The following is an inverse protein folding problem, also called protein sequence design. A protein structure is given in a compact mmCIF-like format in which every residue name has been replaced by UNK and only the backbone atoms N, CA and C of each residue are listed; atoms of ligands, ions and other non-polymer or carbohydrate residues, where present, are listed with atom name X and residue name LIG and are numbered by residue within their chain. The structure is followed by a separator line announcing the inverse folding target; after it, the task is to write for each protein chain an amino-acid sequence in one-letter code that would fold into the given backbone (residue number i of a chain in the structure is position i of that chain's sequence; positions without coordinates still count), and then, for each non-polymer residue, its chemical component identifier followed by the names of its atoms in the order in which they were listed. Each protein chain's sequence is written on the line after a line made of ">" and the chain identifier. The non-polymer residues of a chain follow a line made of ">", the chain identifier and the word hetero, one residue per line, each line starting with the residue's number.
data_IF_783580236799
#
_entry.id   IF_783580236799
#
_cell.length_a   1.000
_cell.length_b   1.000
_cell.length_c   1.000
_cell.angle_alpha   90.00
_cell.angle_beta   90.00
_cell.angle_gamma   90.00
#
_symmetry.space_group_name_H-M   'P 1'
#
loop_
_entity.id
_entity.type
_entity.pdbx_description
1 polymer ?
#
# COMPACT_ATOMS: atom_id res chain seq x y z
N UNK A 1 0.38 -14.95 -29.84
CA UNK A 1 1.44 -13.43 -29.92
C UNK A 1 1.36 -12.66 -31.32
N UNK A 2 1.68 -12.97 -32.27
CA UNK A 2 1.72 -12.22 -33.32
C UNK A 2 1.39 -11.24 -33.92
N UNK A 3 -0.33 -11.90 -33.65
CA UNK A 3 -1.79 -10.75 -34.05
C UNK A 3 -1.83 -9.67 -33.51
N UNK A 4 -1.60 -9.60 -32.03
CA UNK A 4 -1.59 -8.12 -31.10
C UNK A 4 -0.50 -7.45 -31.34
N UNK A 5 0.63 -8.16 -31.68
CA UNK A 5 2.23 -7.40 -32.48
C UNK A 5 1.45 -6.77 -33.26
N UNK A 6 1.35 -7.31 -34.21
CA UNK A 6 0.76 -6.44 -35.38
C UNK A 6 -0.32 -5.24 -35.89
N UNK A 7 -0.91 -5.68 -35.19
CA UNK A 7 -1.80 -4.53 -34.54
C UNK A 7 -1.56 -3.26 -34.37
N UNK A 8 -0.97 -3.57 -32.94
CA UNK A 8 -0.24 -2.72 -31.90
C UNK A 8 0.84 -1.79 -33.01
N UNK A 9 1.49 -2.25 -33.79
CA UNK A 9 2.69 -1.73 -34.74
C UNK A 9 2.45 -1.22 -36.19
N UNK A 10 0.46 -1.59 -36.22
CA UNK A 10 -0.18 -0.63 -37.35
C UNK A 10 -0.87 0.35 -36.55
N UNK A 11 -0.88 0.66 -35.37
CA UNK A 11 -1.58 2.27 -35.23
C UNK A 11 -0.64 2.86 -34.82
N UNK A 12 0.80 1.94 -34.44
CA UNK A 12 1.92 3.18 -33.83
C UNK A 12 2.09 4.50 -34.39
N UNK A 13 2.58 4.48 -35.82
CA UNK A 13 2.52 5.54 -36.75
C UNK A 13 1.46 6.89 -36.29
N UNK A 14 0.46 6.29 -36.19
CA UNK A 14 -0.87 7.71 -35.67
C UNK A 14 -0.19 8.38 -34.43
N UNK A 15 0.46 7.18 -33.27
CA UNK A 15 0.73 8.31 -32.33
C UNK A 15 1.86 8.72 -32.06
N UNK A 16 3.27 8.49 -33.04
CA UNK A 16 4.43 8.76 -33.09
C UNK A 16 4.69 10.48 -33.53
N UNK A 17 5.81 10.73 -33.48
CA UNK A 17 6.36 12.26 -33.88
C UNK A 17 5.67 12.51 -35.38
N UNK A 18 4.97 13.56 -35.44
CA UNK A 18 4.06 13.63 -36.74
C UNK A 18 2.66 12.73 -37.11
N UNK A 19 2.19 12.05 -36.15
CA UNK A 19 0.81 11.56 -36.34
C UNK A 19 0.19 12.63 -35.30
N UNK A 20 -1.72 12.29 -36.35
CA UNK A 20 -2.53 13.18 -35.56
C UNK A 20 -2.71 13.14 -34.51
N UNK A 21 -2.69 12.38 -33.44
CA UNK A 21 -1.90 12.20 -32.03
C UNK A 21 -0.83 11.54 -31.31
N UNK A 22 -0.21 12.66 -31.83
CA UNK A 22 1.04 12.44 -31.37
C UNK A 22 1.14 13.27 -30.07
N UNK A 23 0.26 13.89 -29.22
CA UNK A 23 0.02 14.77 -28.07
C UNK A 23 -0.39 13.58 -27.27
N UNK A 24 -0.49 12.04 -27.63
CA UNK A 24 -0.58 11.00 -26.42
C UNK A 24 0.15 9.86 -27.16
N UNK A 25 1.12 10.28 -27.36
CA UNK A 25 2.58 9.42 -27.59
C UNK A 25 3.08 8.99 -26.55
N UNK A 26 3.47 9.34 -24.91
CA UNK A 26 3.43 8.96 -24.25
C UNK A 26 3.05 7.88 -23.62
N UNK A 27 1.38 8.17 -23.67
CA UNK A 27 0.36 7.14 -23.18
C UNK A 27 0.74 6.06 -23.73
N UNK A 28 0.51 6.27 -24.88
CA UNK A 28 0.62 4.88 -26.46
C UNK A 28 1.58 4.08 -25.76
N UNK A 29 2.68 4.90 -25.79
CA UNK A 29 4.01 3.90 -25.56
C UNK A 29 4.10 3.02 -24.12
N UNK A 30 3.42 3.99 -23.08
CA UNK A 30 2.60 3.30 -21.56
C UNK A 30 2.15 1.75 -22.01
N UNK A 31 1.14 2.15 -23.03
CA UNK A 31 0.20 1.07 -23.07
C UNK A 31 1.35 -0.38 -24.06
N UNK A 32 2.38 -0.01 -25.16
CA UNK A 32 2.84 -0.98 -26.05
C UNK A 32 3.53 -1.45 -25.10
N UNK A 33 4.02 -0.91 -24.11
CA UNK A 33 5.90 -1.29 -23.27
C UNK A 33 4.86 -2.35 -22.16
N UNK A 34 3.68 -1.87 -21.77
CA UNK A 34 3.03 -2.88 -20.62
C UNK A 34 2.86 -4.28 -21.82
N UNK A 35 2.06 -4.31 -22.58
CA UNK A 35 1.69 -5.72 -23.44
C UNK A 35 3.14 -6.09 -24.25
N UNK A 36 3.94 -5.57 -24.23
CA UNK A 36 5.43 -5.70 -24.76
C UNK A 36 6.74 -5.15 -24.64
N UNK A 37 7.15 -6.28 -23.93
CA UNK A 37 8.60 -5.83 -23.68
C UNK A 37 9.49 -4.98 -24.75
N UNK A 38 10.01 -3.82 -24.36
CA UNK A 38 10.77 -2.83 -25.20
C UNK A 38 11.93 -3.83 -26.43
N UNK A 39 12.29 -3.34 -27.59
CA UNK A 39 13.47 -4.18 -28.41
C UNK A 39 14.23 -3.03 -28.69
N UNK A 40 14.59 -2.21 -28.16
CA UNK A 40 15.48 -1.18 -27.76
C UNK A 40 16.92 -1.18 -27.57
N UNK A 41 17.95 -1.29 -27.99
CA UNK A 41 19.17 -1.61 -27.91
C UNK A 41 19.99 -0.41 -27.95
N UNK A 42 21.15 -0.52 -27.14
CA UNK A 42 22.27 0.68 -27.03
C UNK A 42 22.34 0.55 -28.36
N UNK A 43 23.05 2.30 -29.16
CA UNK A 43 23.56 2.08 -30.49
C UNK A 43 24.95 2.11 -30.52
N UNK A 44 25.20 2.45 -29.26
CA UNK A 44 27.56 2.09 -28.93
C UNK A 44 27.66 1.54 -27.60
N UNK A 45 28.12 1.02 -27.43
CA UNK A 45 29.02 0.47 -26.11
C UNK A 45 28.64 -0.60 -26.14
N UNK A 46 28.83 -1.17 -24.42
CA UNK A 46 27.69 -2.27 -24.31
C UNK A 46 26.44 -2.45 -23.89
N UNK A 47 25.78 -3.45 -24.27
CA UNK A 47 24.08 -3.50 -24.22
C UNK A 47 24.04 -4.06 -22.78
N UNK A 48 23.58 -3.85 -21.56
CA UNK A 48 23.58 -4.20 -19.85
C UNK A 48 21.64 -4.01 -20.50
N UNK A 49 20.92 -5.30 -20.09
CA UNK A 49 19.71 -4.94 -19.62
C UNK A 49 19.21 -6.03 -18.31
N UNK A 50 18.98 -5.06 -17.11
CA UNK A 50 18.34 -6.08 -16.36
C UNK A 50 17.23 -7.33 -16.61
N UNK A 51 16.92 -8.37 -16.34
CA UNK A 51 15.89 -9.23 -15.87
C UNK A 51 14.80 -8.96 -15.72
N UNK A 52 14.70 -8.27 -14.56
CA UNK A 52 13.82 -7.33 -13.55
C UNK A 52 13.58 -5.90 -13.95
N UNK A 53 12.76 -5.75 -14.60
CA UNK A 53 12.16 -4.14 -15.05
C UNK A 53 11.28 -3.86 -13.67
N UNK A 54 10.99 -2.37 -13.56
CA UNK A 54 10.03 -1.94 -12.70
C UNK A 54 8.71 -2.56 -12.71
N UNK A 55 8.12 -2.84 -14.38
CA UNK A 55 6.43 -3.40 -14.17
C UNK A 55 6.98 -5.02 -13.50
N UNK A 56 7.79 -5.75 -14.13
CA UNK A 56 8.13 -7.13 -13.17
C UNK A 56 7.99 -7.03 -11.65
N UNK A 57 8.84 -6.13 -11.21
CA UNK A 57 8.29 -6.16 -9.95
C UNK A 57 6.88 -5.26 -9.51
N UNK A 58 6.69 -4.64 -10.04
CA UNK A 58 5.26 -4.00 -9.52
C UNK A 58 3.76 -5.01 -9.88
N UNK A 59 4.42 -5.86 -11.04
CA UNK A 59 2.55 -7.25 -11.06
C UNK A 59 3.35 -7.78 -10.17
N UNK A 60 4.48 -8.09 -9.36
CA UNK A 60 4.48 -9.04 -8.31
C UNK A 60 3.72 -8.28 -6.95
N UNK A 61 3.77 -7.31 -6.58
CA UNK A 61 3.39 -6.79 -5.34
C UNK A 61 2.02 -6.41 -6.38
N UNK A 62 1.09 -6.55 -7.11
CA UNK A 62 -0.10 -6.38 -7.48
C UNK A 62 -0.52 -8.02 -7.09
N UNK A 63 0.31 -9.59 -7.97
CA UNK A 63 -0.55 -10.60 -7.43
C UNK A 63 -0.32 -10.92 -5.88
N UNK A 64 0.64 -10.29 -5.39
CA UNK A 64 0.63 -10.44 -3.71
C UNK A 64 -0.09 -9.80 -3.00
N UNK A 65 -1.17 -9.06 -3.20
CA UNK A 65 -2.14 -8.33 -3.07
C UNK A 65 -3.69 -9.49 -3.01
N UNK A 66 -3.44 -9.81 -4.39
CA UNK A 66 -4.78 -10.60 -4.69
C UNK A 66 -5.42 -11.73 -3.33
N UNK A 67 -4.85 -12.38 -2.99
CA UNK A 67 -5.53 -13.01 -1.60
C UNK A 67 -6.05 -12.18 -1.00
N UNK A 68 -5.64 -11.12 -0.62
CA UNK A 68 -6.55 -10.22 0.56
C UNK A 68 -7.38 -9.49 -0.23
N UNK A 69 -7.29 -8.95 -1.38
CA UNK A 69 -8.64 -8.65 -2.24
C UNK A 69 -9.90 -9.18 -2.10
N UNK A 70 -8.98 -10.45 -2.86
CA UNK A 70 -10.38 -11.49 -3.39
C UNK A 70 -11.02 -12.24 -1.71
N UNK A 71 -10.44 -12.53 -0.70
CA UNK A 71 -10.87 -12.65 0.31
C UNK A 71 -11.91 -11.29 0.97
N UNK A 72 -11.01 -10.22 0.55
CA UNK A 72 -12.04 -9.35 0.79
C UNK A 72 -13.12 -9.11 0.43
N UNK A 73 -13.45 -9.27 -0.92
CA UNK A 73 -14.52 -9.11 -2.01
C UNK A 73 -15.70 -9.99 -1.32
N UNK A 74 -15.03 -11.62 -0.82
CA UNK A 74 -15.59 -12.32 -0.02
C UNK A 74 -16.39 -12.17 1.28
N UNK A 75 -15.47 -11.47 1.75
CA UNK A 75 -16.31 -11.50 3.44
C UNK A 75 -16.78 -10.02 2.97
N UNK A 76 -16.74 -9.00 2.05
CA UNK A 76 -17.59 -8.39 2.17
C UNK A 76 -19.57 -8.89 1.87
N UNK A 77 -19.31 -9.80 0.93
CA UNK A 77 -20.62 -10.34 0.63
C UNK A 77 -21.10 -11.37 2.29
N UNK A 78 -20.15 -11.56 2.96
CA UNK A 78 -20.38 -12.48 4.22
C UNK A 78 -20.99 -11.57 5.09
N UNK A 79 -20.06 -11.09 5.28
CA UNK A 79 -20.98 -9.75 6.20
C UNK A 79 -22.43 -9.38 5.98
N UNK A 80 -23.03 -9.65 5.44
CA UNK A 80 -24.23 -9.36 5.09
C UNK A 80 -25.04 -10.37 4.99
N UNK A 81 -24.90 -11.34 5.31
CA UNK A 81 -25.32 -12.59 5.19
C UNK A 81 -25.42 -13.73 4.51
N UNK A 82 -24.45 -13.30 3.40
CA UNK A 82 -24.64 -14.21 2.19
C UNK A 82 -23.73 -15.10 2.32
N UNK A 83 -23.87 -16.29 1.48
CA UNK A 83 -22.92 -17.72 1.71
C UNK A 83 -22.26 -18.21 0.07
N UNK A 84 -21.04 -18.67 0.28
CA UNK A 84 -20.66 -19.43 -1.49
C UNK A 84 -20.08 -18.33 -2.16
N UNK A 85 -20.39 -18.86 -3.12
CA UNK A 85 -20.29 -17.58 -4.61
C UNK A 85 -21.12 -16.20 -4.62
N UNK A 86 -22.72 -16.73 -4.11
CA UNK A 86 -23.01 -15.06 -4.05
C UNK A 86 -22.78 -14.11 -3.05
N UNK A 87 -22.16 -14.75 -1.89
CA UNK A 87 -21.22 -13.58 -1.31
C UNK A 87 -19.92 -12.63 -1.57
N UNK A 88 -19.41 -13.91 -3.14
CA UNK A 88 -18.15 -13.27 -3.74
C UNK A 88 -18.91 -12.12 -4.97
N UNK A 89 -19.47 -12.84 -5.79
CA UNK A 89 -20.30 -11.97 -6.33
C UNK A 89 -20.78 -10.56 -5.82
N UNK A 90 -21.53 -10.14 -5.08
CA UNK A 90 -22.45 -9.02 -4.37
C UNK A 90 -20.62 -8.26 -3.48
N UNK A 91 -20.06 -9.11 -3.20
CA UNK A 91 -18.37 -7.94 -2.27
C UNK A 91 -17.74 -7.80 -3.85
N UNK A 92 -17.68 -8.74 -5.02
CA UNK A 92 -16.90 -8.14 -6.48
C UNK A 92 -17.78 -7.00 -6.81
N UNK A 93 -18.68 -6.85 -7.02
CA UNK A 93 -19.47 -5.25 -8.00
C UNK A 93 -19.69 -4.38 -6.97
N UNK A 94 -19.36 -4.89 -5.31
CA UNK A 94 -19.58 -3.43 -4.56
C UNK A 94 -17.76 -2.89 -4.54
N UNK A 95 -17.08 -3.86 -4.83
CA UNK A 95 -15.48 -3.04 -4.31
C UNK A 95 -14.63 -2.95 -6.07
N UNK A 96 -15.35 -3.68 -7.07
CA UNK A 96 -14.83 -2.98 -8.45
C UNK A 96 -14.99 -1.33 -9.13
N UNK A 97 -16.14 -0.77 -8.85
CA UNK A 97 -16.19 0.13 -8.85
C UNK A 97 -15.51 1.30 -7.92
N UNK A 98 -14.93 0.52 -6.64
CA UNK A 98 -14.25 1.44 -6.00
C UNK A 98 -12.90 1.36 -6.52
N UNK A 99 -12.24 0.27 -7.35
CA UNK A 99 -11.00 0.06 -8.02
C UNK A 99 -11.17 1.03 -8.79
N UNK A 100 -12.23 0.47 -10.55
CA UNK A 100 -12.56 1.32 -11.64
C UNK A 100 -12.33 2.95 -11.06
N UNK A 101 -12.32 3.57 -10.26
CA UNK A 101 -12.67 4.89 -9.60
C UNK A 101 -11.38 5.02 -9.73
N UNK A 102 -10.52 4.41 -9.02
CA UNK A 102 -9.02 4.71 -8.43
C UNK A 102 -8.15 4.82 -9.52
N UNK A 103 -8.00 3.67 -10.65
CA UNK A 103 -7.24 3.61 -11.80
C UNK A 103 -7.61 4.88 -12.31
N UNK A 104 -9.05 5.10 -12.77
CA UNK A 104 -9.21 5.77 -13.33
C UNK A 104 -8.70 7.41 -13.94
N UNK A 105 -8.92 7.70 -12.40
CA UNK A 105 -8.59 9.18 -11.83
C UNK A 105 -7.30 9.28 -11.54
N UNK A 106 -6.39 8.14 -10.59
CA UNK A 106 -5.25 8.15 -11.07
C UNK A 106 -4.31 8.57 -12.26
N UNK A 107 -4.70 7.20 -13.10
CA UNK A 107 -4.17 7.41 -14.16
C UNK A 107 -4.02 8.47 -15.03
N UNK A 108 -5.55 9.05 -15.08
CA UNK A 108 -6.03 9.88 -15.95
C UNK A 108 -4.92 11.39 -15.48
N UNK A 109 -4.82 11.46 -14.27
CA UNK A 109 -3.54 12.92 -13.36
C UNK A 109 -2.11 11.98 -14.13
N UNK A 110 -1.57 10.99 -13.78
CA UNK A 110 -0.46 10.32 -14.25
C UNK A 110 -0.07 11.29 -15.84
N UNK A 111 -0.62 10.50 -16.91
CA UNK A 111 -0.98 10.68 -17.88
C UNK A 111 -0.89 11.95 -18.05
N UNK A 112 -1.61 13.13 -17.84
CA UNK A 112 -1.26 14.62 -17.58
C UNK A 112 -0.41 15.07 -17.70
N UNK A 113 0.53 14.48 -16.80
CA UNK A 113 1.57 15.40 -15.99
C UNK A 113 3.30 14.85 -16.85
N UNK A 114 2.74 13.49 -17.00
CA UNK A 114 3.69 12.79 -18.03
C UNK A 114 3.79 13.20 -19.51
N UNK A 115 2.72 13.43 -19.37
CA UNK A 115 2.54 14.49 -21.15
C UNK A 115 3.28 16.00 -21.05
N UNK A 116 3.03 16.87 -19.94
CA UNK A 116 2.92 18.02 -19.54
C UNK A 116 4.87 18.44 -19.74
N UNK A 117 5.43 17.07 -18.65
CA UNK A 117 6.53 17.11 -18.12
C UNK A 117 7.52 16.31 -19.35
N UNK A 118 6.63 15.53 -20.49
CA UNK A 118 7.55 14.96 -21.75
C UNK A 118 8.54 13.93 -21.02
N UNK A 119 8.02 13.11 -20.57
CA UNK A 119 8.70 11.96 -19.83
C UNK A 119 8.04 10.95 -20.01
N UNK A 120 8.46 9.76 -20.44
CA UNK A 120 7.36 8.45 -20.01
C UNK A 120 6.47 7.99 -18.79
N UNK A 121 5.84 7.36 -19.13
CA UNK A 121 4.29 7.39 -17.69
C UNK A 121 5.27 6.04 -16.90
N UNK A 122 5.28 6.02 -15.72
CA UNK A 122 5.66 5.36 -14.39
C UNK A 122 4.28 4.31 -14.14
N UNK A 123 4.85 3.07 -14.07
CA UNK A 123 3.66 2.50 -13.77
C UNK A 123 3.86 1.83 -12.22
N UNK A 124 3.87 2.93 -11.30
CA UNK A 124 3.96 2.57 -9.60
C UNK A 124 2.90 3.11 -9.58
N UNK A 125 1.85 3.73 -10.05
CA UNK A 125 0.50 3.65 -9.83
C UNK A 125 -0.38 2.40 -9.70
N UNK A 126 0.44 1.52 -10.45
CA UNK A 126 -0.49 -0.16 -10.41
C UNK A 126 -0.76 -0.48 -9.30
N UNK A 127 0.45 -0.03 -8.40
CA UNK A 127 0.25 -0.85 -6.94
C UNK A 127 -0.24 0.21 -6.06
N UNK A 128 -0.52 1.50 -6.45
CA UNK A 128 -1.15 2.22 -5.46
C UNK A 128 -2.56 2.55 -5.55
N UNK A 129 -2.99 2.67 -7.00
CA UNK A 129 -4.22 2.49 -7.60
C UNK A 129 -5.00 1.30 -6.83
N UNK A 130 -4.45 -0.12 -6.78
CA UNK A 130 -4.84 -1.22 -6.39
C UNK A 130 -4.74 -1.29 -4.58
N UNK A 131 -4.10 -0.60 -3.75
CA UNK A 131 -3.87 -0.20 -2.77
C UNK A 131 -5.21 0.82 -1.87
N UNK A 132 -5.14 1.78 -2.92
CA UNK A 132 -5.96 2.99 -2.27
C UNK A 132 -7.40 2.27 -2.19
N UNK A 133 -8.29 1.59 -3.00
CA UNK A 133 -10.04 1.11 -2.39
C UNK A 133 -9.65 -0.24 -1.56
N UNK A 134 -8.53 -0.68 -1.17
CA UNK A 134 -8.50 -1.77 -0.43
C UNK A 134 -8.20 -1.08 0.67
N UNK A 135 -7.22 -0.13 1.32
CA UNK A 135 -7.86 0.38 2.85
C UNK A 135 -8.88 1.30 3.08
N UNK A 136 -10.18 1.76 2.17
CA UNK A 136 -11.30 1.84 2.40
C UNK A 136 -12.10 1.43 2.72
N UNK A 137 -12.76 1.46 3.97
CA UNK A 137 -14.57 0.76 3.60
C UNK A 137 -15.34 0.48 2.18
N UNK A 138 -15.54 -0.28 2.32
CA UNK A 138 -16.88 -0.50 1.34
C UNK A 138 -17.78 0.84 0.54
N UNK A 139 -18.29 0.69 2.19
CA UNK A 139 -19.59 2.16 1.96
C UNK A 139 -18.77 3.34 1.52
N UNK A 140 -17.86 3.53 1.16
CA UNK A 140 -16.92 4.87 0.97
C UNK A 140 -17.79 5.16 -0.75
N UNK A 141 -18.14 6.50 -0.57
CA UNK A 141 -18.81 6.75 -1.98
C UNK A 141 -17.82 7.38 -2.58
N UNK A 142 -18.23 6.89 -4.15
CA UNK A 142 -16.98 6.82 -5.07
C UNK A 142 -16.05 8.19 -5.68
N UNK A 143 -16.88 9.53 -5.21
CA UNK A 143 -16.77 10.59 -5.27
C UNK A 143 -15.30 10.88 -4.63
N UNK A 144 -15.23 10.43 -3.37
CA UNK A 144 -14.60 10.45 -2.15
C UNK A 144 -13.16 9.53 -2.26
N UNK A 145 -13.46 8.00 -2.59
CA UNK A 145 -12.20 7.97 -3.50
C UNK A 145 -11.74 8.54 -4.50
N UNK A 146 -12.35 9.23 -5.60
CA UNK A 146 -11.74 9.90 -6.90
C UNK A 146 -11.32 11.38 -5.71
N UNK A 147 -11.64 11.91 -5.29
CA UNK A 147 -11.10 13.02 -4.47
C UNK A 147 -9.69 12.88 -3.64
N UNK A 148 -9.81 11.42 -2.95
CA UNK A 148 -8.54 10.79 -2.27
C UNK A 148 -7.38 10.80 -3.18
N UNK A 149 -7.63 9.65 -4.33
CA UNK A 149 -7.05 9.45 -4.96
C UNK A 149 -6.35 10.33 -5.77
N UNK A 150 -7.27 11.72 -6.33
CA UNK A 150 -6.32 13.19 -6.88
C UNK A 150 -5.73 13.73 -5.90
N UNK A 151 -6.12 13.99 -4.89
CA UNK A 151 -5.07 14.27 -3.82
C UNK A 151 -3.97 13.58 -3.58
N UNK A 152 -3.93 12.62 -3.22
CA UNK A 152 -2.89 11.23 -3.36
C UNK A 152 -1.88 11.75 -4.24
N UNK A 153 -2.42 11.63 -5.66
CA UNK A 153 -1.35 11.64 -6.78
C UNK A 153 -0.75 12.87 -7.22
N UNK A 154 -1.64 14.08 -7.35
CA UNK A 154 -1.13 15.56 -6.78
C UNK A 154 -0.20 15.47 -6.26
N UNK A 155 -0.13 15.62 -4.50
CA UNK A 155 0.55 16.34 -3.37
C UNK A 155 1.18 15.21 -2.70
N UNK A 156 1.07 13.58 -3.33
CA UNK A 156 1.96 12.97 -2.23
C UNK A 156 2.77 12.21 -3.40
N UNK A 157 3.09 12.42 -4.83
CA UNK A 157 3.22 12.22 -5.95
C UNK A 157 4.02 13.27 -7.09
N UNK A 158 3.31 13.55 -7.71
CA UNK A 158 3.58 14.32 -8.40
C UNK A 158 4.38 15.66 -8.03
N UNK A 159 3.56 16.49 -7.31
CA UNK A 159 4.92 17.48 -6.29
C UNK A 159 6.11 17.45 -6.21
N UNK A 160 6.27 16.53 -5.60
CA UNK A 160 7.72 15.63 -5.46
C UNK A 160 8.73 15.26 -6.51
N UNK A 161 7.85 14.90 -7.70
CA UNK A 161 8.84 14.80 -9.01
C UNK A 161 7.94 13.16 -9.51
N UNK A 162 6.96 12.72 -9.38
CA UNK A 162 6.12 11.46 -9.60
C UNK A 162 6.90 10.34 -8.92
N UNK A 163 6.96 9.51 -9.67
CA UNK A 163 7.52 7.92 -9.45
C UNK A 163 8.48 7.71 -8.55
N UNK A 164 8.98 7.62 -7.50
CA UNK A 164 10.05 7.21 -7.00
C UNK A 164 11.01 8.29 -6.69
N UNK A 165 10.09 9.75 -6.05
CA UNK A 165 10.19 10.94 -5.87
C UNK A 165 9.44 11.36 -4.55
N UNK A 166 8.32 10.49 -4.03
CA UNK A 166 7.60 10.75 -3.24
C UNK A 166 8.45 10.43 -1.68
N UNK A 167 7.38 11.25 -0.83
CA UNK A 167 7.99 10.88 0.36
C UNK A 167 7.44 10.10 1.19
N UNK A 168 5.95 10.39 1.15
CA UNK A 168 5.41 9.89 1.67
C UNK A 168 4.66 8.42 0.93
N UNK A 169 3.67 7.31 1.09
CA UNK A 169 3.46 6.53 0.28
C UNK A 169 2.06 7.11 -0.43
N UNK A 170 1.65 7.39 -1.54
CA UNK A 170 0.54 7.54 -1.73
C UNK A 170 -0.56 6.93 -1.43
N UNK A 171 -1.11 6.07 -1.58
CA UNK A 171 -2.32 5.13 -0.94
C UNK A 171 -2.59 5.80 0.87
N UNK A 172 -1.70 6.01 1.57
CA UNK A 172 -2.06 6.40 2.85
C UNK A 172 -2.29 7.96 2.63
N UNK A 173 -1.34 9.07 2.24
CA UNK A 173 -1.88 9.92 1.55
C UNK A 173 -3.38 10.23 1.24
N UNK A 174 -3.86 9.65 0.43
CA UNK A 174 -5.08 9.51 -0.03
C UNK A 174 -6.22 8.96 1.68
N UNK A 175 -5.94 7.89 1.98
CA UNK A 175 -6.66 7.60 3.36
C UNK A 175 -6.40 8.42 4.26
N UNK A 176 -4.90 9.32 4.68
CA UNK A 176 -5.12 10.28 5.61
C UNK A 176 -6.02 11.52 5.64
N UNK A 177 -6.11 11.73 3.95
CA UNK A 177 -6.85 13.05 3.56
C UNK A 177 -8.27 12.70 3.65
N UNK A 178 -9.22 11.71 2.98
CA UNK A 178 -10.12 11.11 3.21
C UNK A 178 -10.35 11.15 4.54
N UNK A 179 -9.80 10.67 5.60
CA UNK A 179 -9.94 10.75 6.71
C UNK A 179 -10.05 11.63 7.69
N UNK A 180 -9.37 12.94 7.59
CA UNK A 180 -9.36 14.06 8.32
C UNK A 180 -10.49 15.14 7.29
N UNK A 181 -10.69 15.06 6.13
CA UNK A 181 -11.48 16.18 5.63
C UNK A 181 -12.89 15.19 5.42
N UNK A 182 -13.29 13.94 6.38
CA UNK A 182 -14.17 13.00 5.97
C UNK A 182 -14.26 11.90 6.78
N UNK A 183 -14.40 12.50 7.90
CA UNK A 183 -13.86 11.26 9.52
C UNK A 183 -15.65 10.46 9.44
N UNK A 184 -17.02 11.07 9.31
CA UNK A 184 -17.98 10.43 9.63
C UNK A 184 -18.09 9.43 8.37
N UNK A 185 -17.39 9.22 7.28
CA UNK A 185 -17.75 8.11 6.79
C UNK A 185 -16.42 7.02 6.64
N UNK A 186 -15.52 7.33 7.50
CA UNK A 186 -14.63 5.98 7.44
C UNK A 186 -13.91 6.28 8.96
N UNK A 187 -14.60 6.57 10.08
CA UNK A 187 -14.39 6.06 11.46
C UNK A 187 -14.82 4.92 11.32
N UNK A 188 -14.45 4.23 12.08
CA UNK A 188 -14.64 2.62 12.93
C UNK A 188 -15.67 2.23 13.47
N UNK A 189 -16.32 3.34 13.97
CA UNK A 189 -17.49 2.89 14.56
C UNK A 189 -18.94 2.51 14.24
N UNK A 190 -18.99 3.03 12.24
CA UNK A 190 -20.38 2.43 11.85
C UNK A 190 -19.05 2.32 10.40
N UNK A 191 -18.90 0.85 10.49
CA UNK A 191 -18.37 0.42 8.83
C UNK A 191 -19.41 -0.55 8.07
N UNK A 192 -20.19 0.28 7.44
CA UNK A 192 -21.35 0.03 6.46
C UNK A 192 -20.71 -0.99 5.23
N UNK A 193 -21.64 -2.39 5.16
CA UNK A 193 -21.44 -3.47 4.38
C UNK A 193 -22.37 -3.10 3.19
N UNK A 194 -23.85 -2.84 3.06
CA UNK A 194 -24.67 -2.41 2.37
C UNK A 194 -25.60 -1.15 2.47
N UNK A 195 -26.47 -0.81 1.81
CA UNK A 195 -27.36 -0.12 2.14
C UNK A 195 -28.20 -0.19 3.23
N UNK A 196 -28.79 -1.82 3.28
CA UNK A 196 -29.68 -1.82 4.04
C UNK A 196 -29.35 -2.32 5.76
N UNK A 197 -28.16 -1.51 6.32
CA UNK A 197 -28.31 -1.02 7.55
C UNK A 197 -27.45 -2.36 8.40
N UNK A 198 -26.56 -2.98 8.34
CA UNK A 198 -25.52 -3.74 9.11
C UNK A 198 -24.36 -3.08 9.26
N UNK A 199 -24.56 -2.10 10.47
CA UNK A 199 -23.27 -1.10 10.63
C UNK A 199 -22.84 -1.69 12.10
N UNK A 200 -21.14 -1.82 12.13
CA UNK A 200 -21.06 -2.26 13.35
C UNK A 200 -19.89 -1.90 13.75
N UNK A 201 -19.49 -1.55 14.79
CA UNK A 201 -17.67 -0.88 14.98
C UNK A 201 -17.21 -2.55 14.79
N UNK A 202 -15.79 -1.83 14.72
CA UNK A 202 -14.78 -2.93 14.01
C UNK A 202 -14.11 -3.45 14.95
N UNK A 203 -13.68 -4.46 15.23
CA UNK A 203 -13.08 -5.19 15.92
C UNK A 203 -11.90 -4.41 16.69
N UNK A 204 -10.91 -3.58 15.91
CA UNK A 204 -10.36 -2.52 16.36
C UNK A 204 -10.70 -1.43 17.55
N UNK A 205 -12.24 -1.13 17.16
CA UNK A 205 -12.95 -0.05 17.66
C UNK A 205 -13.27 -0.95 19.05
N UNK A 206 -13.89 -2.28 18.84
CA UNK A 206 -14.69 -2.65 20.19
C UNK A 206 -12.99 -3.13 21.05
N UNK A 207 -12.14 -3.54 20.85
CA UNK A 207 -10.95 -3.29 21.89
C UNK A 207 -10.60 -2.10 22.29
N UNK A 208 -10.76 -0.89 21.65
CA UNK A 208 -10.06 0.20 21.97
C UNK A 208 -11.36 0.42 23.27
N UNK A 209 -12.80 0.16 22.74
CA UNK A 209 -13.76 1.03 24.23
C UNK A 209 -14.05 0.02 24.68
N UNK A 210 -13.81 -1.41 24.82
CA UNK A 210 -14.50 -2.03 25.65
C UNK A 210 -13.14 -3.55 26.18
N UNK A 211 -11.81 -3.13 25.63
CA UNK A 211 -11.23 -3.93 25.66
C UNK A 211 -11.42 -5.12 25.63
N UNK A 212 -12.58 -5.92 24.62
CA UNK A 212 -12.96 -7.04 24.37
C UNK A 212 -13.62 -6.80 22.96
N UNK A 213 -13.18 -8.04 22.04
CA UNK A 213 -13.89 -8.03 20.82
C UNK A 213 -15.21 -9.29 21.37
N UNK A 214 -16.11 -8.91 20.34
CA UNK A 214 -17.20 -10.09 19.86
C UNK A 214 -16.81 -11.08 19.05
N UNK A 215 -16.18 -10.59 18.19
CA UNK A 215 -15.25 -12.03 17.53
C UNK A 215 -14.69 -12.95 18.48
N UNK A 216 -14.44 -14.16 17.67
CA UNK A 216 -13.13 -15.14 17.91
C UNK A 216 -12.18 -14.68 17.65
N UNK A 217 -10.64 -15.27 18.31
CA UNK A 217 -9.39 -14.38 17.68
C UNK A 217 -9.31 -15.24 16.38
N UNK A 218 -9.84 -16.42 15.81
CA UNK A 218 -9.48 -16.86 14.93
C UNK A 218 -10.06 -16.87 13.87
N UNK A 219 -11.42 -15.98 14.21
CA UNK A 219 -11.99 -15.31 13.04
C UNK A 219 -11.39 -13.95 12.83
N UNK A 220 -11.23 -13.42 13.77
CA UNK A 220 -10.28 -12.28 13.65
C UNK A 220 -8.86 -12.64 12.69
N UNK A 221 -8.46 -13.93 12.46
CA UNK A 221 -7.23 -14.13 11.85
C UNK A 221 -7.56 -14.59 10.58
N UNK A 222 -8.47 -15.52 10.27
CA UNK A 222 -9.15 -16.03 8.83
C UNK A 222 -9.55 -14.51 8.21
N UNK A 223 -10.01 -13.68 8.74
CA UNK A 223 -10.62 -12.17 8.65
C UNK A 223 -12.22 -12.64 8.60
N UNK A 224 -13.01 -13.34 9.18
CA UNK A 224 -14.32 -13.31 9.25
C UNK A 224 -15.03 -11.80 10.42
N UNK A 225 -14.21 -10.56 9.49
CA UNK A 225 -14.57 -9.52 10.90
C UNK A 225 -14.93 -8.55 10.12
N UNK A 226 -15.69 -6.71 10.18
CA UNK A 226 -15.79 -6.00 9.64
C UNK A 226 -14.65 -5.44 9.87
N UNK A 227 -14.01 -4.87 8.69
CA UNK A 227 -13.03 -3.93 8.38
C UNK A 227 -13.17 -3.43 6.59
N UNK A 228 -12.01 -2.68 6.45
CA UNK A 228 -11.62 -2.34 5.14
C UNK A 228 -11.57 -3.38 4.15
N UNK A 229 -11.18 -3.30 3.12
CA UNK A 229 -11.19 -4.73 1.88
C UNK A 229 -10.09 -5.31 1.73
N UNK A 230 -8.57 -4.66 1.94
CA UNK A 230 -8.00 -5.36 2.12
C UNK A 230 -7.53 -6.05 3.48
N UNK A 231 -7.67 -5.18 4.74
CA UNK A 231 -6.77 -5.34 6.06
C UNK A 231 -7.64 -6.76 6.92
N UNK A 232 -9.32 -7.13 6.41
CA UNK A 232 -9.67 -8.46 7.57
C UNK A 232 -8.90 -9.34 7.85
N UNK A 233 -7.97 -10.21 6.44
CA UNK A 233 -8.04 -11.45 6.57
C UNK A 233 -6.49 -11.23 6.93
N UNK A 234 -5.63 -11.68 8.40
CA UNK A 234 -4.15 -11.91 8.58
C UNK A 234 -3.83 -12.68 7.26
N UNK A 235 -4.58 -13.78 7.32
CA UNK A 235 -4.04 -14.79 6.56
C UNK A 235 -3.67 -14.96 5.75
N UNK A 236 -4.58 -14.39 4.34
CA UNK A 236 -4.08 -13.74 3.40
C UNK A 236 -3.31 -13.01 3.34
N UNK A 237 -2.83 -11.63 4.04
CA UNK A 237 -2.34 -10.38 3.55
C UNK A 237 -0.77 -11.77 4.26
N UNK A 238 -0.54 -12.85 5.26
CA UNK A 238 0.91 -13.52 5.20
C UNK A 238 0.54 -14.29 3.92
N UNK A 239 0.27 -14.60 3.32
CA UNK A 239 0.18 -15.28 1.61
C UNK A 239 0.86 -14.56 1.05
N UNK A 240 0.35 -13.16 0.95
CA UNK A 240 1.02 -11.98 -0.04
C UNK A 240 2.49 -11.54 0.46
N UNK A 241 2.38 -11.86 1.70
CA UNK A 241 3.83 -11.31 2.41
C UNK A 241 4.74 -12.62 2.06
N UNK A 242 4.47 -14.00 1.70
CA UNK A 242 5.16 -15.09 1.40
C UNK A 242 5.87 -14.76 0.12
N UNK A 243 4.47 -14.40 -1.05
CA UNK A 243 5.13 -13.91 -2.11
C UNK A 243 5.90 -13.21 -2.52
N UNK A 244 5.75 -12.08 -1.80
CA UNK A 244 6.82 -10.81 -1.39
C UNK A 244 8.03 -11.06 -1.17
N UNK A 245 8.62 -12.00 -0.06
CA UNK A 245 9.51 -12.39 0.37
C UNK A 245 10.23 -13.41 -0.52
N UNK A 246 9.81 -14.35 -0.79
CA UNK A 246 10.20 -15.48 -1.71
C UNK A 246 10.70 -14.75 -3.13
N UNK A 247 10.12 -13.50 -3.66
CA UNK A 247 11.08 -12.86 -4.76
C UNK A 247 11.68 -11.96 -4.42
N UNK A 248 11.64 -11.48 -2.77
CA UNK A 248 13.21 -10.69 -2.91
C UNK A 248 12.63 -9.26 -2.80
N UNK A 249 11.47 -8.84 -3.27
CA UNK A 249 10.65 -7.39 -3.76
C UNK A 249 10.58 -6.29 -2.53
N UNK A 250 9.88 -7.10 -1.52
CA UNK A 250 10.00 -6.75 -0.18
C UNK A 250 11.10 -7.10 0.77
N UNK A 251 11.86 -6.21 2.20
CA UNK A 251 12.47 -6.10 2.73
C UNK A 251 12.01 -6.84 3.67
N UNK A 252 12.49 -8.15 4.13
CA UNK A 252 12.10 -9.41 5.42
C UNK A 252 12.40 -8.28 6.38
N UNK A 253 13.47 -7.45 6.64
CA UNK A 253 14.41 -6.83 7.58
C UNK A 253 13.20 -5.79 8.38
N UNK A 254 12.40 -4.97 7.62
CA UNK A 254 11.37 -3.94 7.43
C UNK A 254 9.81 -4.45 8.35
N UNK A 255 9.78 -5.58 7.32
CA UNK A 255 8.31 -6.52 7.78
C UNK A 255 8.37 -7.08 9.18
N UNK A 256 9.70 -7.87 9.43
CA UNK A 256 10.04 -8.37 10.73
C UNK A 256 9.91 -7.26 11.84
N UNK A 257 10.56 -6.63 11.58
CA UNK A 257 11.02 -5.58 12.46
C UNK A 257 9.98 -4.34 12.97
N UNK A 258 8.26 -4.64 11.78
CA UNK A 258 7.55 -3.70 12.44
C UNK A 258 6.48 -4.53 12.97
N UNK A 259 6.57 -6.02 12.94
CA UNK A 259 5.99 -6.84 13.72
C UNK A 259 6.30 -6.98 15.05
N UNK A 260 7.62 -6.95 15.24
CA UNK A 260 8.52 -6.92 16.53
C UNK A 260 8.37 -5.70 17.53
N UNK A 261 7.89 -4.93 16.89
CA UNK A 261 7.88 -3.41 17.66
C UNK A 261 6.58 -3.34 18.09
N UNK A 262 5.58 -3.62 17.41
CA UNK A 262 4.57 -4.12 17.62
C UNK A 262 4.32 -5.05 18.87
N UNK A 263 4.96 -6.20 19.12
CA UNK A 263 4.63 -7.13 20.25
C UNK A 263 5.25 -6.27 21.46
N UNK A 264 6.48 -5.91 20.82
CA UNK A 264 7.43 -5.22 22.09
C UNK A 264 6.23 -4.14 22.74
N UNK A 265 5.85 -3.18 22.01
CA UNK A 265 5.11 -1.83 22.41
C UNK A 265 3.78 -2.89 22.96
N UNK A 266 3.00 -3.61 22.95
CA UNK A 266 2.13 -4.35 22.96
C UNK A 266 1.87 -4.62 24.35
N UNK A 267 3.27 -5.59 24.43
CA UNK A 267 3.75 -6.38 25.92
C UNK A 267 4.18 -5.44 26.88
N UNK A 268 4.84 -3.89 26.64
CA UNK A 268 4.92 -3.11 27.12
C UNK A 268 3.64 -1.86 27.96
N UNK A 269 2.78 -2.30 26.88
CA UNK A 269 1.10 -1.67 27.65
C UNK A 269 0.54 -2.95 28.37
N UNK A 270 0.94 -4.02 28.30
CA UNK A 270 -0.23 -5.27 29.05
C UNK A 270 0.85 -4.94 30.64
N UNK A 271 2.04 -5.24 30.58
CA UNK A 271 2.48 -4.58 32.08
C UNK A 271 2.06 -3.69 32.52
N UNK A 272 2.42 -2.91 32.08
CA UNK A 272 1.84 -1.70 32.69
C UNK A 272 -0.23 -1.90 32.93
N UNK A 273 -0.78 -2.70 33.02
CA UNK A 273 -2.18 -3.19 32.91
C UNK A 273 -2.78 -1.62 32.46
N UNK A 274 -2.18 -0.92 31.66
CA UNK A 274 -3.44 -0.58 30.12
C UNK A 274 -4.10 -0.86 29.96
N UNK A 275 -3.96 -2.47 28.89
CA UNK A 275 -4.45 -3.11 27.93
C UNK A 275 -4.53 -4.44 29.08
N UNK A 276 -6.45 -5.02 28.44
CA UNK A 276 -6.18 -6.10 29.12
C UNK A 276 -5.93 -7.23 27.84
N UNK A 277 -6.00 -7.16 26.91
CA UNK A 277 -5.90 -8.17 26.25
C UNK A 277 -4.78 -8.25 25.41
N UNK A 278 -4.49 -9.99 25.03
CA UNK A 278 -3.01 -9.90 24.25
C UNK A 278 -2.46 -9.17 23.93
N UNK A 279 -1.06 -9.00 23.69
CA UNK A 279 -0.56 -8.05 22.99
C UNK A 279 -0.43 -8.17 21.48
N UNK A 280 -0.98 -10.07 21.17
CA UNK A 280 -0.38 -9.92 19.37
C UNK A 280 -1.59 -9.82 19.28
N UNK A 281 -2.87 -9.38 19.99
CA UNK A 281 -4.23 -9.04 18.97
C UNK A 281 -3.89 -7.79 18.42
N UNK A 282 -2.90 -7.15 18.72
CA UNK A 282 -2.90 -5.95 17.70
C UNK A 282 -2.14 -5.45 16.51
N UNK A 283 -1.60 -7.10 16.21
CA UNK A 283 -0.93 -7.43 15.11
C UNK A 283 -1.86 -8.09 14.03
N UNK A 284 -2.96 -8.73 14.74
CA UNK A 284 -4.15 -9.15 13.75
C UNK A 284 -5.52 -8.59 13.42
N UNK A 285 -5.44 -7.60 14.24
CA UNK A 285 -6.75 -6.50 14.41
C UNK A 285 -6.34 -5.35 13.29
N UNK A 286 -7.26 -4.53 12.61
CA UNK A 286 -7.26 -3.70 12.00
C UNK A 286 -6.19 -3.94 10.81
N UNK A 287 -5.74 -3.10 10.15
CA UNK A 287 -4.87 -2.55 9.28
C UNK A 287 -3.06 -2.76 9.50
N UNK A 288 -2.97 -3.64 10.86
CA UNK A 288 -1.73 -3.50 11.42
C UNK A 288 -1.12 -4.37 9.97
N UNK A 289 -1.25 -5.55 10.04
CA UNK A 289 -0.84 -6.79 9.42
C UNK A 289 -0.52 -6.19 7.83
N UNK A 290 -1.75 -5.33 7.15
CA UNK A 290 -1.57 -4.92 5.80
C UNK A 290 -0.49 -3.79 5.87
N UNK A 291 -0.67 -2.82 6.35
CA UNK A 291 0.22 -2.05 6.60
C UNK A 291 1.73 -2.32 6.55
N UNK A 292 2.12 -3.15 7.59
CA UNK A 292 2.96 -4.20 7.78
C UNK A 292 3.82 -4.66 6.77
N UNK A 293 2.75 -5.32 5.56
CA UNK A 293 3.38 -6.09 4.59
C UNK A 293 3.65 -5.47 3.47
N UNK A 294 2.44 -4.15 2.92
CA UNK A 294 2.37 -3.79 2.12
C UNK A 294 2.63 -2.20 1.81
N UNK A 295 2.93 -1.99 2.78
CA UNK A 295 3.22 -0.08 2.84
C UNK A 295 4.19 0.21 3.64
N UNK A 296 4.94 -0.38 4.98
CA UNK A 296 5.87 -0.40 5.36
C UNK A 296 6.88 -0.79 4.73
N UNK A 297 7.55 -2.16 3.86
CA UNK A 297 7.69 -2.17 3.09
C UNK A 297 8.38 -1.55 1.61
N UNK A 298 7.47 -0.27 1.66
CA UNK A 298 7.74 0.34 0.38
C UNK A 298 8.84 0.45 -0.09
N UNK A 299 9.64 0.50 -1.09
CA UNK A 299 11.00 0.61 -1.06
C UNK A 299 11.12 2.51 -1.98
N UNK A 300 10.22 2.72 -2.30
CA UNK A 300 10.77 4.36 -2.13
C UNK A 300 10.58 4.89 -0.74
N UNK A 301 9.50 4.97 -0.11
CA UNK A 301 9.16 5.65 1.04
C UNK A 301 10.17 4.82 2.34
N UNK A 302 10.46 4.06 2.35
CA UNK A 302 11.16 2.99 3.54
C UNK A 302 12.71 3.22 3.34
N UNK A 303 13.57 3.19 4.53
CA UNK A 303 14.82 3.28 4.34
C UNK A 303 15.50 2.16 3.55
N UNK A 304 16.42 2.69 3.00
CA UNK A 304 17.13 2.10 2.20
C UNK A 304 18.46 1.45 2.59
N UNK A 305 18.84 1.83 3.90
CA UNK A 305 20.39 1.18 4.55
C UNK A 305 19.32 0.36 5.57
N UNK A 306 20.43 -1.08 5.39
CA UNK A 306 19.55 -2.18 6.24
C UNK A 306 19.69 -1.91 7.61
N UNK A 307 20.90 -0.91 8.12
CA UNK A 307 20.54 -0.64 9.47
C UNK A 307 19.31 0.27 10.04
N UNK A 308 18.84 0.86 8.63
CA UNK A 308 17.68 1.79 8.90
C UNK A 308 16.64 0.84 9.13
N UNK A 309 16.40 0.30 8.21
CA UNK A 309 15.36 -0.70 8.18
C UNK A 309 14.74 -1.37 9.38
N UNK A 310 16.00 -2.06 10.05
CA UNK A 310 15.78 -2.51 11.28
C UNK A 310 15.21 -1.68 12.44
N UNK A 311 15.16 -0.17 12.75
CA UNK A 311 15.50 1.24 13.20
C UNK A 311 13.75 1.46 12.56
N UNK A 312 13.93 1.86 11.53
CA UNK A 312 12.51 2.21 10.97
C UNK A 312 11.19 1.57 11.25
N UNK A 313 11.28 -0.42 10.72
CA UNK A 313 10.55 -1.22 11.48
C UNK A 313 10.08 -0.89 12.48
N UNK A 314 11.27 -1.03 13.50
CA UNK A 314 10.92 -1.22 14.54
C UNK A 314 9.73 0.02 15.66
N UNK A 315 10.54 1.69 14.55
CA UNK A 315 9.52 2.00 15.55
C UNK A 315 8.07 2.57 14.79
N UNK A 316 7.75 2.06 13.61
CA UNK A 316 6.69 1.92 13.02
C UNK A 316 5.53 1.05 13.68
N UNK A 317 6.75 -0.12 14.28
CA UNK A 317 5.41 -1.40 15.12
C UNK A 317 5.01 -0.81 16.32
N UNK A 318 6.17 -0.03 17.03
CA UNK A 318 6.29 0.80 17.99
C UNK A 318 5.00 2.19 18.00
N UNK A 319 5.27 2.75 17.13
CA UNK A 319 4.08 3.83 17.38
C UNK A 319 2.57 3.79 17.10
N UNK A 320 2.60 2.73 15.78
CA UNK A 320 0.89 2.12 15.32
C UNK A 320 0.44 1.68 16.85
N UNK A 321 0.84 1.35 17.61
CA UNK A 321 0.41 0.55 18.81
C UNK A 321 0.25 1.12 20.21
N UNK A 322 1.45 2.11 20.52
CA UNK A 322 1.51 3.04 20.61
C UNK A 322 0.49 4.00 20.41
N UNK A 323 -0.08 5.32 19.16
CA UNK A 323 -1.04 5.70 18.89
C UNK A 323 -2.77 5.07 19.12
N UNK A 324 -2.76 3.62 18.65
CA UNK A 324 -3.78 2.44 19.29
C UNK A 324 -4.15 2.90 20.33
N UNK A 325 -3.64 2.69 21.68
CA UNK A 325 -3.55 2.30 23.11
C UNK A 325 -3.73 4.39 23.45
N UNK A 326 -2.99 5.20 23.00
CA UNK A 326 -3.03 6.38 24.09
C UNK A 326 -4.27 6.87 23.20
N UNK A 327 -4.44 6.64 21.74
CA UNK A 327 -5.61 7.72 21.23
C UNK A 327 -6.56 6.62 21.18
N UNK A 328 -7.79 6.78 21.75
CA UNK A 328 -8.73 5.41 21.68
C UNK A 328 -10.00 6.67 20.55
N UNK A 329 -9.51 7.89 20.41
CA UNK A 329 -10.60 8.53 19.33
C UNK A 329 -10.28 8.04 18.11
N UNK A 330 -8.72 7.74 17.79
CA UNK A 330 -8.37 6.93 16.37
C UNK A 330 -7.46 5.07 16.47
N UNK A 331 -8.27 4.58 16.80
CA UNK A 331 -7.34 3.37 16.99
C UNK A 331 -6.70 2.39 15.58
N UNK A 332 -6.59 3.48 14.49
CA UNK A 332 -5.62 2.43 13.66
C UNK A 332 -4.55 2.72 13.61
N UNK A 333 -3.91 3.66 14.07
CA UNK A 333 -2.74 3.99 14.60
C UNK A 333 -1.43 4.08 13.53
N UNK A 334 -1.58 2.69 12.57
CA UNK A 334 -0.55 2.24 11.27
C UNK A 334 -0.50 3.05 10.49
N UNK A 335 -1.49 3.83 9.97
CA UNK A 335 -1.89 5.13 8.49
C UNK A 335 -0.75 5.68 9.35
N UNK A 336 -0.86 6.50 10.42
CA UNK A 336 0.00 7.66 11.13
C UNK A 336 1.36 7.23 11.21
N UNK A 337 1.52 6.44 11.97
CA UNK A 337 2.94 5.34 12.39
C UNK A 337 3.70 5.68 10.75
N UNK A 338 2.98 4.39 9.65
CA UNK A 338 3.98 4.58 8.61
C UNK A 338 4.06 6.10 8.09
N UNK A 339 3.22 7.62 7.82
CA UNK A 339 3.52 8.44 7.26
C UNK A 339 4.44 9.32 7.99
N UNK A 340 4.32 8.98 9.13
CA UNK A 340 5.60 9.65 10.36
C UNK A 340 6.74 9.30 9.99
N UNK A 341 7.30 7.77 9.89
CA UNK A 341 7.96 7.08 9.57
C UNK A 341 9.09 7.33 8.26
N UNK A 342 8.28 7.50 7.36
CA UNK A 342 7.90 7.78 6.19
C UNK A 342 9.03 9.37 5.64
N UNK A 343 8.63 10.19 6.88
CA UNK A 343 9.23 11.27 6.73
C UNK A 343 10.40 11.60 7.62
N UNK A 344 10.77 10.38 8.73
CA UNK A 344 11.91 10.29 9.42
C UNK A 344 13.04 9.57 8.70
N UNK A 345 12.47 8.49 7.74
CA UNK A 345 13.71 7.13 7.22
C UNK A 345 14.68 8.31 6.60
N UNK A 346 14.72 9.06 5.62
CA UNK A 346 15.99 10.00 4.83
C UNK A 346 17.12 10.28 6.15
N UNK A 347 16.26 10.35 7.41
CA UNK A 347 17.08 11.00 8.51
C UNK A 347 17.83 9.82 9.46
N UNK A 348 17.28 9.09 9.43
CA UNK A 348 17.99 7.56 9.87
C UNK A 348 18.88 7.00 8.80
N UNK A 349 18.58 7.39 8.02
CA UNK A 349 19.73 6.60 6.76
C UNK A 349 20.80 7.44 6.60
N UNK A 350 20.68 8.70 6.73
CA UNK A 350 21.61 9.99 7.15
C UNK A 350 22.60 9.28 8.03
N UNK A 351 22.00 9.29 9.14
CA UNK A 351 22.80 8.49 10.87
C UNK A 351 23.63 7.55 10.37
N UNK A 352 22.99 6.85 10.09
CA UNK A 352 23.49 5.02 9.38
C UNK A 352 25.10 5.60 8.50
N UNK A 353 24.91 6.54 7.71
CA UNK A 353 25.70 6.45 6.61
C UNK A 353 26.87 7.08 7.59
N UNK A 354 26.79 8.24 7.94
CA UNK A 354 27.48 9.26 8.69
C UNK A 354 28.41 8.18 9.83
N UNK A 355 27.74 7.42 10.66
CA UNK A 355 28.07 6.17 11.34
C UNK A 355 29.25 5.53 10.92
N UNK A 356 29.06 4.95 9.39
CA UNK A 356 29.84 4.04 8.58
C UNK A 356 31.17 4.70 8.10
N UNK A 357 30.64 5.72 7.58
CA UNK A 357 32.16 7.43 7.01
C UNK A 357 33.25 6.94 8.29
N UNK A 358 32.39 7.66 9.55
CA UNK A 358 33.14 7.94 10.93
C UNK A 358 34.23 6.36 11.18
N UNK A 359 33.77 5.42 11.10
CA UNK A 359 34.22 3.74 10.93
C UNK A 359 35.61 3.75 10.01
N UNK A 360 35.17 4.20 8.70
CA UNK A 360 36.10 4.31 7.75
C UNK A 360 37.23 5.11 8.21
N UNK A 361 36.87 6.50 8.62
CA UNK A 361 37.87 7.66 8.63
C UNK A 361 38.69 7.07 9.83
N UNK A 362 38.18 6.04 11.11
CA UNK A 362 38.59 5.88 12.19
C UNK A 362 40.25 4.55 11.43
N UNK A 363 39.84 3.62 10.55
CA UNK A 363 40.56 2.46 9.97
C UNK A 363 41.72 3.12 9.60
N UNK A 364 41.82 4.31 8.29
CA UNK A 364 42.44 4.90 8.14
C UNK A 364 43.64 5.32 8.57
N UNK A 365 42.90 5.82 9.79
CA UNK A 365 44.03 6.83 11.08
C UNK A 365 44.89 5.80 11.45
N UNK A 366 44.51 4.39 11.84
CA UNK A 366 45.34 3.41 12.67
C UNK A 366 45.85 3.03 11.77
N UNK A 367 45.83 3.24 10.07
CA UNK A 367 46.75 2.33 9.62
C UNK A 367 48.02 3.16 8.52
N UNK A 368 48.00 4.63 9.17
CA UNK A 368 49.10 5.06 8.97
C UNK A 368 49.91 5.21 10.32
#
# INVERSE_FOLDING_TARGET
>A
MGGLRKFVDKIKPTFSEGGKLSFLASTFDAFETFLFVPNTTTSRGAHIRDCNDMKRTMIVVVVALMPALLFGMYNTGYQVGMTGWAAFWFGFLEVLPMIVVSYVVGLGIEFFFAQKRGHEVNEGFLVSGLLIPMIMPVGTPLWMIALGTAFAVIFGKEVFGGTGMNVFNPALVARAFVFFAYTPFISGEKVWFADDAVSGATALEQLATSGAMSYSTADAFLGFIPGCVGETSTLAILIGAAILLFTGVASWRTMSFVFIGGLAMGYFFQALGVTTYPAWEHLIVGGFAFGAVFMATDPVTSSQTNTGKYIVGLMTGALAVLIRVVNPAYPEGMMLSILFMNALAPLVDYYVVEANISRRKKRVKLAK
#
